data_IF_260225233240
#
_entry.id   IF_260225233240
#
_cell.length_a   1.000
_cell.length_b   1.000
_cell.length_c   1.000
_cell.angle_alpha   90.00
_cell.angle_beta   90.00
_cell.angle_gamma   90.00
#
_symmetry.space_group_name_H-M   'P 1'
#
loop_
_entity.id
_entity.type
_entity.pdbx_description
1 polymer ?
#
# COMPACT_ATOMS: atom_id res chain seq x y z
N UNK A 1 -1.30 -15.18 -32.79
CA UNK A 1 -1.88 -14.17 -32.49
C UNK A 1 -2.75 -14.52 -31.21
N UNK A 2 -2.08 -14.58 -30.31
CA UNK A 2 -2.79 -15.13 -28.93
C UNK A 2 -2.84 -14.25 -27.59
N UNK A 3 -4.23 -14.03 -27.17
CA UNK A 3 -4.67 -13.06 -26.46
C UNK A 3 -3.61 -12.49 -25.40
N UNK A 4 -3.21 -11.43 -25.33
CA UNK A 4 -2.99 -10.27 -24.31
C UNK A 4 -4.43 -10.52 -23.61
N UNK A 5 -4.42 -11.32 -22.33
CA UNK A 5 -5.05 -11.66 -21.49
C UNK A 5 -4.79 -10.08 -20.64
N UNK A 6 -5.82 -9.47 -20.52
CA UNK A 6 -5.74 -7.90 -19.76
C UNK A 6 -5.57 -8.38 -18.29
N UNK A 7 -4.65 -8.74 -17.83
CA UNK A 7 -4.24 -8.63 -16.52
C UNK A 7 -4.65 -7.35 -15.75
N UNK A 8 -6.20 -7.79 -15.10
CA UNK A 8 -6.49 -6.53 -14.00
C UNK A 8 -5.00 -5.85 -13.07
N UNK A 9 -4.71 -4.68 -12.78
CA UNK A 9 -3.50 -4.08 -11.57
C UNK A 9 -3.93 -5.03 -11.00
N UNK A 10 -4.97 -5.77 -10.19
CA UNK A 10 -5.33 -6.35 -9.16
C UNK A 10 -5.00 -7.74 -8.82
N UNK A 11 -4.38 -8.40 -10.20
CA UNK A 11 -3.99 -9.63 -10.39
C UNK A 11 -2.44 -10.06 -10.09
N UNK A 12 -1.96 -8.36 -10.11
CA UNK A 12 -0.42 -8.04 -9.76
C UNK A 12 0.03 -7.49 -8.55
N UNK A 13 -1.27 -7.16 -7.25
CA UNK A 13 -0.61 -6.94 -6.06
C UNK A 13 -1.55 -7.27 -5.08
N UNK A 14 -0.81 -7.41 -4.00
CA UNK A 14 -1.87 -7.68 -2.63
C UNK A 14 -1.49 -6.36 -1.81
N UNK A 15 -2.88 -6.20 -1.70
CA UNK A 15 -3.00 -4.89 -0.69
C UNK A 15 -2.72 -5.39 0.90
N UNK A 16 -1.36 -4.50 1.53
CA UNK A 16 -1.36 -4.91 3.11
C UNK A 16 -1.73 -3.66 3.39
N UNK A 17 -2.67 -3.96 4.50
CA UNK A 17 -3.29 -2.46 5.31
C UNK A 17 -2.69 -2.99 7.30
N UNK A 18 -2.84 -1.40 7.42
CA UNK A 18 -2.60 -0.70 8.78
C UNK A 18 -1.03 -0.53 8.78
N UNK A 19 -0.75 0.22 9.97
CA UNK A 19 0.91 0.92 9.90
C UNK A 19 1.48 0.16 10.24
N UNK A 20 1.86 -0.91 10.84
CA UNK A 20 3.04 -1.73 11.54
C UNK A 20 3.09 -2.87 10.16
N UNK A 21 2.04 -3.53 9.41
CA UNK A 21 1.97 -4.47 8.05
C UNK A 21 2.86 -3.82 7.31
N UNK A 22 2.34 -2.26 6.71
CA UNK A 22 3.04 -1.65 6.02
C UNK A 22 4.47 -1.08 6.55
N UNK A 23 4.96 -0.72 7.46
CA UNK A 23 6.31 -0.57 7.77
C UNK A 23 7.07 -1.87 7.99
N UNK A 24 6.91 -2.83 7.81
CA UNK A 24 7.17 -3.99 7.68
C UNK A 24 7.41 -4.80 6.20
N UNK A 25 6.46 -4.08 5.13
CA UNK A 25 6.77 -4.68 4.05
C UNK A 25 7.89 -3.28 2.79
N UNK A 26 8.03 -2.00 3.92
CA UNK A 26 8.61 -1.58 3.26
C UNK A 26 9.51 -1.75 3.57
N UNK A 27 10.04 -2.09 4.93
CA UNK A 27 11.23 -2.67 5.58
C UNK A 27 11.93 -3.68 4.97
N UNK A 28 11.33 -4.85 4.17
CA UNK A 28 11.67 -5.93 3.43
C UNK A 28 11.68 -5.82 2.27
N UNK A 29 13.47 -6.01 1.99
CA UNK A 29 13.90 -6.04 0.54
C UNK A 29 13.53 -7.08 -0.52
N UNK A 30 13.03 -7.91 0.32
CA UNK A 30 12.44 -9.15 -1.09
C UNK A 30 11.13 -8.58 -1.30
N UNK A 31 10.64 -8.00 -0.32
CA UNK A 31 9.16 -7.27 -0.96
C UNK A 31 9.12 -5.96 -1.90
N UNK A 32 8.56 -6.19 -2.87
CA UNK A 32 8.39 -5.31 -3.67
C UNK A 32 6.96 -4.38 -3.71
N UNK A 33 7.18 -3.04 -3.35
CA UNK A 33 5.92 -1.98 -3.22
C UNK A 33 5.94 -1.58 -3.93
N UNK A 34 4.74 -1.08 -4.41
CA UNK A 34 4.61 -0.35 -5.69
C UNK A 34 4.35 1.03 -5.30
N UNK A 35 3.34 1.52 -4.34
CA UNK A 35 2.98 2.20 -3.54
C UNK A 35 2.54 2.56 -2.32
N UNK A 36 2.24 3.62 -1.84
CA UNK A 36 1.50 3.21 -0.15
C UNK A 36 0.78 4.18 -0.20
N UNK A 37 -0.64 4.24 0.13
CA UNK A 37 -1.80 5.07 0.18
C UNK A 37 -1.77 5.33 1.78
N UNK A 38 -2.04 6.98 2.24
CA UNK A 38 -2.24 7.03 3.51
C UNK A 38 -3.28 8.46 3.62
N UNK A 39 -4.12 8.05 4.08
CA UNK A 39 -5.39 8.49 4.59
C UNK A 39 -5.21 10.43 5.12
N UNK A 40 -5.98 11.00 4.43
CA UNK A 40 -6.06 12.60 4.81
C UNK A 40 -5.91 13.26 6.31
N UNK A 41 -6.59 12.13 6.97
CA UNK A 41 -6.60 12.56 8.42
C UNK A 41 -5.62 11.30 9.16
N UNK A 42 -4.65 10.81 8.61
CA UNK A 42 -3.60 9.92 8.94
C UNK A 42 -2.01 11.34 9.04
N UNK A 43 -2.21 11.80 10.39
CA UNK A 43 -1.28 12.54 11.17
C UNK A 43 -0.02 11.95 12.38
N UNK A 44 0.64 12.69 12.34
CA UNK A 44 1.22 12.40 13.38
C UNK A 44 2.45 11.78 13.39
N UNK A 45 3.37 11.11 14.21
CA UNK A 45 4.71 10.28 14.74
C UNK A 45 4.70 9.03 13.45
N UNK A 46 3.43 8.44 13.87
CA UNK A 46 3.30 7.17 12.55
C UNK A 46 2.83 7.77 11.41
N UNK A 47 2.51 8.92 10.78
CA UNK A 47 2.07 8.91 9.49
C UNK A 47 3.71 9.67 9.08
N UNK A 48 4.48 10.35 9.81
CA UNK A 48 5.68 10.55 9.65
C UNK A 48 6.72 9.44 9.29
N UNK A 49 6.74 8.73 10.21
CA UNK A 49 7.57 7.54 9.94
C UNK A 49 7.08 6.57 8.98
N UNK A 50 5.99 6.15 8.47
CA UNK A 50 5.75 5.58 7.26
C UNK A 50 5.66 6.67 5.85
N UNK A 51 6.06 7.86 5.79
CA UNK A 51 6.44 8.45 4.83
C UNK A 51 7.68 8.18 4.61
N UNK A 52 8.05 8.46 5.83
CA UNK A 52 10.43 8.18 5.92
C UNK A 52 10.76 7.20 5.42
N UNK A 53 10.51 5.86 5.73
CA UNK A 53 9.97 4.88 5.64
C UNK A 53 9.93 4.12 3.94
N UNK A 54 8.51 5.06 3.26
CA UNK A 54 8.66 5.01 2.18
C UNK A 54 9.26 5.36 0.99
N UNK A 55 10.03 7.06 1.77
CA UNK A 55 11.60 7.57 1.19
C UNK A 55 12.76 6.57 0.76
N UNK A 56 12.92 5.70 2.27
CA UNK A 56 13.66 5.23 2.15
C UNK A 56 13.72 4.24 1.54
N UNK A 57 12.79 3.63 0.87
CA UNK A 57 12.58 2.74 -0.31
C UNK A 57 12.53 2.71 -1.52
N UNK A 58 12.72 4.43 -1.74
CA UNK A 58 11.86 4.98 -3.02
C UNK A 58 10.81 4.93 -3.17
N UNK A 59 9.44 4.56 -2.78
CA UNK A 59 8.07 3.98 -2.92
C UNK A 59 7.71 5.43 -3.20
N UNK A 60 6.33 5.81 -3.93
CA UNK A 60 5.84 6.83 -3.83
C UNK A 60 4.49 6.67 -2.75
N UNK A 61 4.36 7.94 -2.00
CA UNK A 61 3.05 7.93 -1.27
C UNK A 61 2.38 8.81 -2.04
N UNK A 62 0.96 8.37 -1.97
CA UNK A 62 -0.03 9.13 -2.26
C UNK A 62 -1.02 9.42 -1.07
N UNK A 63 -1.88 10.45 -1.32
CA UNK A 63 -2.90 10.78 -0.11
C UNK A 63 -3.96 10.67 -0.21
N UNK A 64 -5.07 10.28 0.30
CA UNK A 64 -6.64 9.79 -0.12
C UNK A 64 -7.39 10.29 1.19
N UNK A 65 -9.02 10.38 1.17
CA UNK A 65 -9.73 10.24 1.87
C UNK A 65 -10.11 9.11 2.54
N UNK A 66 -10.11 9.41 3.82
CA UNK A 66 -10.17 7.86 4.81
C UNK A 66 -11.22 7.11 4.18
N UNK A 67 -12.21 7.45 3.56
CA UNK A 67 -13.03 6.48 2.85
C UNK A 67 -12.75 5.70 1.96
N UNK A 68 -11.74 6.40 1.29
CA UNK A 68 -11.30 5.46 0.07
C UNK A 68 -10.12 4.54 0.66
N UNK A 69 -9.44 5.15 1.21
CA UNK A 69 -8.66 3.85 2.21
C UNK A 69 -9.15 2.66 2.43
N UNK A 70 -10.27 3.39 3.60
CA UNK A 70 -11.42 1.95 3.98
C UNK A 70 -12.07 1.14 2.45
N UNK A 71 -11.97 1.77 1.85
CA UNK A 71 -12.82 1.09 0.39
C UNK A 71 -11.64 0.12 -0.45
N UNK A 72 -10.25 0.74 -0.21
CA UNK A 72 -9.49 -0.05 -1.15
C UNK A 72 -8.63 -1.20 -0.31
N UNK A 73 -8.85 -0.51 1.04
CA UNK A 73 -8.52 -1.94 2.00
C UNK A 73 -8.99 -2.85 2.46
N UNK A 74 -10.51 -3.05 1.67
CA UNK A 74 -11.55 -3.74 1.48
C UNK A 74 -12.16 -4.44 3.47
N UNK A 75 -11.30 -3.92 4.04
CA UNK A 75 -11.72 -4.55 5.58
C UNK A 75 -11.92 -3.01 6.93
N UNK A 76 -12.20 -1.88 6.17
CA UNK A 76 -12.12 -1.01 6.72
C UNK A 76 -12.29 -0.42 8.38
N UNK A 77 -11.77 -1.47 9.46
CA UNK A 77 -11.88 -1.53 10.77
C UNK A 77 -10.72 -1.32 10.76
N UNK A 78 -9.55 -1.56 10.47
CA UNK A 78 -7.83 -2.16 10.78
C UNK A 78 -6.87 -1.52 9.64
N UNK A 79 -7.55 -0.99 8.82
CA UNK A 79 -6.60 -0.21 7.83
C UNK A 79 -5.53 0.75 8.72
N UNK A 80 -6.22 1.37 9.90
CA UNK A 80 -6.02 2.91 10.50
C UNK A 80 -5.22 3.82 9.78
N UNK A 81 -6.17 3.93 8.65
CA UNK A 81 -5.91 5.06 7.46
C UNK A 81 -4.59 4.62 6.57
N UNK A 82 -4.10 3.58 6.53
CA UNK A 82 -3.10 3.31 6.12
C UNK A 82 -2.71 2.28 4.89
N UNK A 83 -2.77 2.03 3.62
CA UNK A 83 -2.59 0.81 2.96
C UNK A 83 -1.00 0.80 1.89
N UNK A 84 -0.38 -0.23 1.24
CA UNK A 84 0.65 -0.56 0.44
C UNK A 84 -0.01 -1.59 -0.49
N UNK A 85 0.39 -2.02 -1.56
CA UNK A 85 0.20 -2.49 -2.73
C UNK A 85 1.76 -3.03 -2.64
N UNK A 86 1.53 -4.45 -2.50
CA UNK A 86 2.92 -5.58 -2.37
C UNK A 86 2.71 -6.06 -4.45
N UNK A 87 3.81 -6.14 -4.67
CA UNK A 87 3.93 -6.90 -6.11
C UNK A 87 4.01 -8.12 -5.96
N UNK A 88 2.89 -9.07 -6.08
CA UNK A 88 2.65 -10.69 -6.33
C UNK A 88 3.24 -10.96 -7.34
N UNK A 89 4.51 -11.62 -7.78
CA UNK A 89 4.74 -11.85 -8.71
C UNK A 89 4.45 -13.35 -9.62
N UNK A 90 3.66 -13.69 -8.87
CA UNK A 90 2.76 -15.37 -9.17
C UNK A 90 0.81 -15.30 -9.37
N UNK A 91 0.55 -13.84 -8.82
CA UNK A 91 -0.42 -13.89 -8.91
C UNK A 91 -1.21 -14.13 -10.69
#
# INVERSE_FOLDING_TARGET
MGDESTVSPKDRFLTVYGRKPVLEALADDALRVDKVILADTARGPGAAEIQRAAKEAGVAVQRASAHRVKVLAGNGKQDQGVLADVVAPRM
#
